data_IF_129792822899
#
_entry.id   IF_129792822899
#
_cell.length_a   1.000
_cell.length_b   1.000
_cell.length_c   1.000
_cell.angle_alpha   90.00
_cell.angle_beta   90.00
_cell.angle_gamma   90.00
#
_symmetry.space_group_name_H-M   'P 1'
#
loop_
_entity.id
_entity.type
_entity.pdbx_description
1 polymer ?
#
# COMPACT_ATOMS: atom_id res chain seq x y z
N UNK A 1 -38.57 14.98 -46.40
CA UNK A 1 -37.83 14.37 -45.71
C UNK A 1 -38.70 14.27 -44.50
N UNK A 2 -39.20 13.23 -43.76
CA UNK A 2 -40.05 12.95 -43.19
C UNK A 2 -39.41 13.76 -42.16
N UNK A 3 -39.89 14.26 -40.99
CA UNK A 3 -39.35 14.58 -39.34
C UNK A 3 -39.34 13.51 -38.37
N UNK A 4 -38.64 14.01 -37.32
CA UNK A 4 -38.24 12.96 -36.49
C UNK A 4 -40.00 12.76 -35.58
N UNK A 5 -40.97 14.13 -35.45
CA UNK A 5 -42.03 14.08 -35.30
C UNK A 5 -43.07 13.56 -36.12
N UNK A 6 -42.90 12.66 -36.88
CA UNK A 6 -44.25 11.74 -37.71
C UNK A 6 -44.09 10.15 -37.28
N UNK A 7 -43.05 10.06 -36.11
CA UNK A 7 -43.25 8.80 -35.21
C UNK A 7 -43.27 9.42 -33.89
N UNK A 8 -44.09 9.38 -33.10
CA UNK A 8 -44.17 9.81 -31.64
C UNK A 8 -43.80 8.64 -31.02
N UNK A 9 -43.79 7.21 -31.39
CA UNK A 9 -43.82 5.97 -31.16
C UNK A 9 -42.62 5.61 -30.97
N UNK A 10 -41.45 5.70 -32.04
CA UNK A 10 -40.65 5.34 -32.10
C UNK A 10 -39.76 5.24 -31.26
N UNK A 11 -39.65 6.33 -29.83
CA UNK A 11 -38.91 6.36 -29.00
C UNK A 11 -39.25 5.38 -27.90
N UNK A 12 -40.39 4.94 -27.81
CA UNK A 12 -41.19 4.00 -26.94
C UNK A 12 -40.59 2.46 -27.60
N UNK A 13 -40.44 1.99 -28.70
CA UNK A 13 -40.14 1.13 -29.93
C UNK A 13 -38.87 0.93 -29.57
N UNK A 14 -37.63 1.73 -29.27
CA UNK A 14 -36.47 1.61 -29.07
C UNK A 14 -36.13 1.16 -27.59
N UNK A 15 -36.55 1.74 -27.04
CA UNK A 15 -36.85 1.97 -25.07
C UNK A 15 -37.40 0.12 -25.01
N UNK A 16 -38.47 -0.33 -25.29
CA UNK A 16 -38.66 -2.05 -25.61
C UNK A 16 -37.96 -2.72 -25.82
N UNK A 17 -37.19 -2.39 -27.33
CA UNK A 17 -36.47 -3.49 -28.07
C UNK A 17 -34.78 -3.36 -26.85
N UNK A 18 -34.36 -2.29 -26.67
CA UNK A 18 -33.47 -2.19 -25.54
C UNK A 18 -33.74 -2.97 -24.60
N UNK A 19 -34.73 -3.20 -23.92
CA UNK A 19 -35.37 -3.75 -22.45
C UNK A 19 -35.49 -5.52 -22.78
N UNK A 20 -35.70 -5.84 -24.01
CA UNK A 20 -36.16 -6.83 -24.70
C UNK A 20 -34.53 -7.52 -25.03
N UNK A 21 -33.85 -7.17 -25.63
CA UNK A 21 -32.28 -7.11 -26.12
C UNK A 21 -31.58 -7.31 -24.11
N UNK A 22 -31.54 -6.83 -23.78
CA UNK A 22 -30.98 -6.77 -21.92
C UNK A 22 -31.32 -7.75 -21.58
N UNK A 23 -32.99 -8.59 -21.40
CA UNK A 23 -33.50 -9.72 -21.03
C UNK A 23 -33.05 -10.69 -21.75
N UNK A 24 -33.02 -10.95 -22.70
CA UNK A 24 -32.41 -11.56 -23.78
C UNK A 24 -30.92 -11.80 -23.41
N UNK A 25 -30.26 -11.09 -23.45
CA UNK A 25 -28.78 -11.52 -22.75
C UNK A 25 -29.09 -11.71 -21.44
N UNK A 26 -29.37 -11.20 -21.10
CA UNK A 26 -29.41 -11.57 -19.31
C UNK A 26 -29.94 -13.34 -19.22
N UNK A 27 -31.20 -13.77 -20.12
CA UNK A 27 -31.42 -15.15 -20.41
C UNK A 27 -30.13 -16.01 -20.87
N UNK A 28 -29.98 -15.53 -21.70
CA UNK A 28 -28.76 -16.45 -22.72
C UNK A 28 -27.31 -16.51 -21.74
N UNK A 29 -27.23 -15.40 -21.23
CA UNK A 29 -26.03 -15.48 -20.05
C UNK A 29 -26.09 -16.38 -19.27
N UNK A 30 -27.34 -16.06 -18.14
CA UNK A 30 -27.51 -16.86 -17.17
C UNK A 30 -28.07 -18.49 -17.30
N UNK A 31 -28.51 -18.96 -18.76
CA UNK A 31 -28.59 -20.48 -19.14
C UNK A 31 -27.19 -20.66 -19.44
N UNK A 32 -26.03 -20.03 -20.04
CA UNK A 32 -24.89 -20.55 -20.62
C UNK A 32 -24.10 -20.94 -19.37
N UNK A 33 -23.87 -20.30 -18.27
CA UNK A 33 -23.50 -20.26 -16.38
C UNK A 33 -24.05 -21.19 -15.83
N UNK A 34 -25.36 -21.94 -16.24
CA UNK A 34 -25.86 -22.92 -15.57
C UNK A 34 -25.53 -24.03 -16.40
N UNK A 35 -25.45 -24.02 -17.76
CA UNK A 35 -24.33 -25.15 -18.23
C UNK A 35 -23.01 -25.99 -18.40
N UNK A 36 -22.40 -24.83 -17.64
CA UNK A 36 -21.19 -24.69 -17.14
C UNK A 36 -20.68 -25.50 -16.00
N UNK A 37 -21.92 -24.92 -14.93
CA UNK A 37 -21.45 -25.47 -13.71
C UNK A 37 -21.43 -27.53 -13.64
N UNK A 38 -20.21 -27.92 -13.86
CA UNK A 38 -19.99 -28.92 -12.96
C UNK A 38 -19.51 -27.91 -11.97
N UNK A 39 -19.92 -28.23 -10.71
CA UNK A 39 -19.81 -27.47 -9.70
C UNK A 39 -18.44 -27.40 -9.20
N UNK A 40 -17.36 -26.67 -9.95
CA UNK A 40 -16.23 -26.30 -8.84
C UNK A 40 -16.99 -25.48 -7.87
N UNK A 41 -16.27 -25.54 -6.66
CA UNK A 41 -16.46 -24.97 -5.32
C UNK A 41 -15.54 -23.63 -5.61
N UNK A 42 -16.29 -22.86 -5.92
CA UNK A 42 -15.24 -21.13 -6.10
C UNK A 42 -15.70 -20.22 -4.78
N UNK A 43 -14.54 -19.49 -4.65
CA UNK A 43 -15.06 -18.85 -3.17
C UNK A 43 -16.31 -18.03 -3.67
N UNK A 44 -16.94 -17.78 -2.35
CA UNK A 44 -17.85 -17.20 -1.71
C UNK A 44 -17.92 -15.37 -2.38
N UNK A 45 -18.75 -14.58 -3.26
CA UNK A 45 -18.88 -13.65 -3.63
C UNK A 45 -19.69 -12.90 -2.96
N UNK A 46 -20.26 -11.81 -3.63
CA UNK A 46 -21.22 -10.48 -3.47
C UNK A 46 -22.00 -10.70 -4.74
N UNK A 47 -22.96 -10.83 -4.91
CA UNK A 47 -24.21 -11.37 -6.18
C UNK A 47 -23.51 -10.11 -7.65
N UNK A 48 -23.69 -10.78 -8.72
CA UNK A 48 -23.18 -10.17 -10.26
C UNK A 48 -24.03 -9.67 -11.04
N UNK A 49 -23.82 -8.68 -11.84
CA UNK A 49 -24.74 -8.37 -12.64
C UNK A 49 -23.97 -8.75 -14.41
N UNK A 50 -25.22 -8.86 -15.14
CA UNK A 50 -24.62 -9.39 -16.54
C UNK A 50 -23.56 -8.48 -16.85
N UNK A 51 -22.72 -8.56 -18.11
CA UNK A 51 -21.85 -8.22 -18.50
C UNK A 51 -20.51 -7.80 -17.12
N UNK A 52 -20.88 -6.68 -16.46
CA UNK A 52 -19.81 -5.82 -15.39
C UNK A 52 -19.28 -6.99 -14.34
N UNK A 53 -20.21 -7.65 -13.80
CA UNK A 53 -20.04 -8.49 -13.09
C UNK A 53 -20.21 -8.02 -11.70
N UNK A 54 -19.16 -8.03 -10.90
CA UNK A 54 -18.98 -6.92 -9.15
C UNK A 54 -18.57 -5.87 -9.43
N UNK A 55 -18.46 -5.38 -10.49
CA UNK A 55 -17.32 -3.85 -10.53
C UNK A 55 -18.68 -2.92 -10.28
N UNK A 56 -19.82 -2.76 -10.24
CA UNK A 56 -20.40 -1.91 -9.49
C UNK A 56 -20.29 -1.98 -7.99
N UNK A 57 -20.17 -2.81 -7.46
CA UNK A 57 -19.91 -2.87 -5.71
C UNK A 57 -18.60 -2.18 -5.71
N UNK A 58 -17.71 -1.73 -7.04
CA UNK A 58 -16.05 -0.91 -6.34
C UNK A 58 -16.05 0.39 -6.60
N UNK A 59 -17.24 0.84 -7.41
CA UNK A 59 -17.36 2.35 -8.25
C UNK A 59 -18.31 2.85 -7.59
N UNK A 60 -19.41 2.41 -6.75
CA UNK A 60 -20.32 2.81 -6.47
C UNK A 60 -20.24 3.40 -4.57
N UNK A 61 -20.25 4.82 -4.35
CA UNK A 61 -19.36 5.78 -3.00
C UNK A 61 -18.49 6.01 -3.59
N UNK A 62 -17.72 6.89 -2.23
CA UNK A 62 -16.56 7.83 -2.17
C UNK A 62 -15.71 6.23 -1.09
N UNK A 63 -15.82 5.20 -0.74
CA UNK A 63 -15.20 4.33 -0.12
C UNK A 63 -13.82 4.04 -0.78
N UNK A 64 -12.48 3.88 -0.39
CA UNK A 64 -11.57 3.49 -1.25
C UNK A 64 -11.66 1.95 -1.34
N UNK A 65 -10.67 1.59 -2.61
CA UNK A 65 -11.13 0.08 -2.73
C UNK A 65 -10.62 -0.36 -2.12
N UNK A 66 -9.51 -0.73 -1.21
CA UNK A 66 -9.26 -1.43 -0.55
C UNK A 66 -9.78 -1.46 1.24
N UNK A 67 -10.89 -0.40 1.29
CA UNK A 67 -11.86 -0.50 2.46
C UNK A 67 -12.85 -1.01 2.04
N UNK A 68 -13.56 -0.88 0.86
CA UNK A 68 -14.70 -1.14 0.28
C UNK A 68 -14.60 -3.04 -0.18
N UNK A 69 -13.44 -3.54 -0.08
CA UNK A 69 -13.05 -4.93 -0.19
C UNK A 69 -12.99 -5.88 0.87
N UNK A 70 -13.04 -5.01 1.70
CA UNK A 70 -12.51 -5.20 3.31
C UNK A 70 -14.17 -5.36 3.72
N UNK A 71 -14.47 -4.38 3.87
CA UNK A 71 -16.24 -5.02 3.64
C UNK A 71 -17.49 -6.33 2.92
N UNK A 72 -16.74 -6.13 1.67
CA UNK A 72 -17.44 -7.01 1.23
C UNK A 72 -16.72 -8.48 1.57
N UNK A 73 -15.41 -8.47 1.70
CA UNK A 73 -15.16 -10.14 2.24
C UNK A 73 -15.46 -10.43 3.65
N UNK A 74 -15.60 -9.35 4.39
CA UNK A 74 -16.27 -9.15 6.11
C UNK A 74 -17.95 -10.13 5.56
N UNK A 75 -18.78 -9.89 4.82
CA UNK A 75 -20.10 -9.80 4.69
C UNK A 75 -20.02 -11.38 3.65
N UNK A 76 -18.98 -11.36 2.88
CA UNK A 76 -18.95 -12.07 1.91
C UNK A 76 -18.46 -13.54 1.69
N UNK A 77 -17.06 -13.81 2.55
CA UNK A 77 -15.92 -14.51 2.28
C UNK A 77 -14.52 -14.04 3.16
N UNK A 78 -14.53 -14.05 4.68
CA UNK A 78 -13.84 -13.52 5.58
C UNK A 78 -12.48 -13.60 5.14
N UNK A 79 -11.94 -14.81 4.93
CA UNK A 79 -10.67 -15.21 4.01
C UNK A 79 -10.37 -15.10 2.75
N UNK A 80 -11.35 -15.53 1.86
CA UNK A 80 -11.27 -15.83 0.50
C UNK A 80 -12.44 -15.32 -0.36
N UNK A 81 -12.53 -14.22 -1.01
CA UNK A 81 -13.73 -13.70 -1.66
C UNK A 81 -13.80 -13.30 -3.19
N UNK A 82 -14.30 -14.30 -4.02
CA UNK A 82 -14.47 -14.21 -5.36
C UNK A 82 -15.13 -12.93 -5.45
N UNK A 83 -14.78 -12.13 -7.34
CA UNK A 83 -15.67 -11.06 -7.37
C UNK A 83 -15.35 -11.29 -9.07
N UNK A 84 -16.08 -11.09 -9.60
CA UNK A 84 -16.17 -10.86 -11.26
C UNK A 84 -15.99 -9.59 -11.78
N UNK A 85 -14.63 -9.45 -12.13
CA UNK A 85 -14.67 -8.12 -12.88
C UNK A 85 -14.92 -7.93 -14.18
N UNK A 86 -15.96 -7.61 -14.83
CA UNK A 86 -16.24 -8.11 -16.74
C UNK A 86 -15.73 -9.34 -16.63
N UNK A 87 -14.91 -10.19 -18.03
CA UNK A 87 -14.50 -11.34 -18.11
C UNK A 87 -13.59 -11.54 -16.71
N UNK A 88 -13.06 -10.84 -15.99
CA UNK A 88 -11.70 -11.08 -15.36
C UNK A 88 -12.45 -11.81 -13.93
N UNK A 89 -11.44 -13.00 -13.73
CA UNK A 89 -12.14 -13.61 -12.01
C UNK A 89 -10.55 -13.38 -11.89
N UNK A 90 -11.42 -13.17 -9.93
CA UNK A 90 -10.29 -12.39 -9.40
C UNK A 90 -10.83 -13.30 -7.44
N UNK A 91 -9.55 -13.28 -6.93
CA UNK A 91 -9.88 -13.68 -5.81
C UNK A 91 -9.21 -12.64 -4.74
N UNK A 92 -10.10 -12.42 -3.84
CA UNK A 92 -9.68 -10.96 -2.89
C UNK A 92 -9.18 -11.97 -1.18
N UNK A 93 -7.92 -11.73 -0.88
CA UNK A 93 -7.57 -12.58 0.26
C UNK A 93 -6.87 -11.39 1.06
N UNK A 94 -7.97 -11.32 2.55
CA UNK A 94 -7.92 -10.75 3.91
C UNK A 94 -7.56 -10.79 4.79
N UNK A 95 -7.09 -12.28 5.00
CA UNK A 95 -6.76 -12.54 6.30
C UNK A 95 -5.41 -13.59 6.10
N UNK A 96 -4.47 -13.24 7.42
CA UNK A 96 -3.25 -14.07 7.11
C UNK A 96 -3.28 -15.39 7.12
N UNK A 97 -4.40 -16.19 7.33
CA UNK A 97 -4.10 -17.49 7.05
C UNK A 97 -4.29 -17.65 5.45
N UNK A 98 -5.48 -17.44 4.71
CA UNK A 98 -5.69 -17.14 3.14
C UNK A 98 -4.26 -16.80 2.56
N UNK A 99 -3.46 -15.38 2.71
CA UNK A 99 -2.21 -15.08 2.62
C UNK A 99 -1.33 -15.74 2.49
N UNK A 100 -1.14 -16.92 3.51
CA UNK A 100 -0.12 -18.13 3.79
C UNK A 100 -0.30 -19.02 2.74
N UNK A 101 -1.85 -19.40 2.73
CA UNK A 101 -1.90 -20.29 1.53
C UNK A 101 -1.48 -20.19 0.34
N UNK A 102 -1.96 -18.72 -0.23
CA UNK A 102 -1.40 -17.84 -1.85
C UNK A 102 0.03 -17.73 -1.51
N UNK A 103 1.07 -17.02 -0.94
CA UNK A 103 2.08 -16.27 -0.79
C UNK A 103 3.07 -17.52 -0.46
N UNK A 104 2.76 -18.22 0.44
CA UNK A 104 3.72 -19.56 1.01
C UNK A 104 3.73 -20.60 0.92
N UNK A 105 2.40 -21.57 0.54
CA UNK A 105 2.05 -22.63 0.49
C UNK A 105 2.34 -23.07 -0.92
N UNK A 106 1.21 -21.89 -1.88
CA UNK A 106 1.33 -22.03 -3.70
C UNK A 106 2.03 -20.90 -4.20
N UNK A 107 2.89 -20.15 -3.45
CA UNK A 107 3.65 -18.86 -3.96
C UNK A 107 3.67 -19.22 -5.39
N UNK A 108 4.93 -20.36 -5.88
CA UNK A 108 5.17 -20.61 -7.31
C UNK A 108 3.67 -20.80 -8.59
N UNK A 109 2.33 -21.20 -7.91
CA UNK A 109 1.05 -21.08 -8.27
C UNK A 109 0.58 -19.88 -8.58
N UNK A 110 0.69 -19.11 -7.72
CA UNK A 110 0.54 -17.43 -7.34
C UNK A 110 1.55 -16.57 -7.78
N UNK A 111 3.00 -17.08 -8.65
CA UNK A 111 4.13 -15.91 -8.62
C UNK A 111 3.91 -14.83 -9.98
N UNK A 112 2.95 -15.14 -10.64
CA UNK A 112 2.24 -14.83 -11.90
C UNK A 112 2.10 -13.33 -12.14
N UNK A 113 2.26 -12.48 -12.76
CA UNK A 113 1.22 -11.20 -12.99
C UNK A 113 0.24 -11.23 -14.30
N UNK A 114 -0.71 -10.36 -13.91
CA UNK A 114 -1.80 -10.17 -15.10
C UNK A 114 -1.31 -9.12 -15.80
N UNK A 115 -1.50 -9.39 -17.01
CA UNK A 115 -1.81 -8.17 -18.14
C UNK A 115 -2.32 -7.17 -17.72
N UNK A 116 -1.65 -6.16 -18.13
CA UNK A 116 -2.16 -4.32 -17.42
C UNK A 116 -1.68 -3.31 -18.46
N UNK A 117 -2.84 -3.24 -19.53
CA UNK A 117 -2.23 -2.28 -20.38
C UNK A 117 -1.47 -1.24 -19.95
N UNK A 118 -1.99 -0.34 -19.04
CA UNK A 118 -1.14 0.76 -17.98
C UNK A 118 0.28 0.32 -17.64
N UNK A 119 0.60 -0.95 -17.18
CA UNK A 119 1.75 -1.46 -16.92
C UNK A 119 2.14 -1.68 -18.42
N UNK A 120 1.90 -1.86 -19.13
CA UNK A 120 2.68 -2.12 -20.42
C UNK A 120 3.49 -0.98 -21.02
N UNK A 121 2.32 0.43 -21.48
CA UNK A 121 2.78 1.61 -21.72
C UNK A 121 4.06 2.31 -20.37
N UNK A 122 3.57 2.48 -18.96
CA UNK A 122 4.72 2.70 -18.42
C UNK A 122 5.81 1.96 -18.39
N UNK A 123 5.78 0.37 -18.55
CA UNK A 123 7.00 -0.06 -17.88
C UNK A 123 7.90 -0.43 -19.18
N UNK A 124 7.70 0.18 -20.30
CA UNK A 124 7.72 -0.70 -21.45
C UNK A 124 8.22 -1.78 -22.11
N UNK A 125 6.75 -2.41 -22.22
CA UNK A 125 6.48 -3.45 -22.32
C UNK A 125 6.20 -4.68 -21.27
N UNK A 126 6.28 -3.77 -20.07
CA UNK A 126 6.38 -4.67 -18.57
C UNK A 126 7.80 -5.34 -18.42
N UNK A 127 8.73 -4.61 -19.38
CA UNK A 127 10.33 -5.55 -19.05
C UNK A 127 10.92 -5.30 -18.02
N UNK A 128 10.65 -4.51 -16.58
CA UNK A 128 11.06 -4.44 -15.33
C UNK A 128 10.64 -5.84 -14.45
N UNK A 129 10.61 -5.25 -13.13
CA UNK A 129 10.66 -6.52 -12.20
C UNK A 129 9.46 -6.80 -11.78
N UNK A 130 8.35 -5.76 -11.53
CA UNK A 130 7.33 -5.43 -10.65
C UNK A 130 6.07 -6.21 -11.10
N UNK A 131 5.54 -5.66 -12.71
CA UNK A 131 4.57 -6.33 -13.16
C UNK A 131 4.94 -6.86 -14.50
N UNK A 132 6.14 -8.15 -14.29
CA UNK A 132 7.15 -9.07 -15.27
C UNK A 132 6.32 -9.95 -15.27
N UNK A 133 5.33 -11.06 -15.97
CA UNK A 133 4.90 -12.35 -15.65
C UNK A 133 6.31 -13.06 -15.43
N UNK A 134 5.85 -14.31 -14.89
CA UNK A 134 6.74 -15.22 -14.31
C UNK A 134 7.91 -15.93 -15.77
N UNK A 135 8.91 -16.36 -15.79
CA UNK A 135 9.60 -16.51 -16.70
C UNK A 135 11.30 -15.96 -16.75
N UNK A 136 12.14 -16.53 -17.14
CA UNK A 136 13.52 -16.47 -17.53
C UNK A 136 13.85 -14.93 -17.38
N UNK A 137 13.15 -14.25 -18.12
CA UNK A 137 13.41 -12.68 -17.60
C UNK A 137 13.21 -12.10 -16.62
N UNK A 138 11.63 -12.39 -15.95
CA UNK A 138 11.94 -11.98 -14.56
C UNK A 138 12.62 -12.62 -13.82
N UNK A 139 13.48 -13.85 -13.59
CA UNK A 139 14.62 -14.36 -13.01
C UNK A 139 16.03 -14.16 -13.41
N UNK A 140 16.01 -13.23 -14.19
CA UNK A 140 17.39 -12.61 -14.78
C UNK A 140 17.07 -11.41 -14.39
N UNK A 141 16.39 -10.35 -14.09
CA UNK A 141 16.06 -9.66 -13.70
C UNK A 141 15.97 -9.27 -12.46
N UNK A 142 15.28 -10.03 -11.94
CA UNK A 142 15.34 -10.13 -10.35
C UNK A 142 16.58 -10.41 -9.56
N UNK A 143 17.37 -11.69 -10.09
CA UNK A 143 18.86 -11.64 -10.18
C UNK A 143 20.07 -10.63 -9.58
N UNK A 144 19.98 -9.57 -11.16
CA UNK A 144 20.36 -8.59 -11.65
C UNK A 144 20.04 -7.64 -10.33
N UNK A 145 19.17 -7.13 -10.02
CA UNK A 145 18.73 -6.45 -9.23
C UNK A 145 19.00 -7.05 -8.02
N UNK A 146 18.38 -7.84 -6.71
CA UNK A 146 19.15 -8.38 -5.80
C UNK A 146 20.39 -8.39 -5.51
N UNK A 147 21.42 -9.18 -6.81
CA UNK A 147 22.41 -9.12 -6.45
C UNK A 147 23.80 -8.08 -6.67
N UNK A 148 23.03 -7.64 -7.45
CA UNK A 148 24.12 -6.28 -8.37
C UNK A 148 24.13 -4.66 -7.86
N UNK A 149 22.75 -4.90 -7.62
CA UNK A 149 22.20 -3.46 -7.09
C UNK A 149 21.78 -3.06 -6.02
N UNK A 150 21.14 -4.17 -5.06
CA UNK A 150 20.44 -4.31 -3.64
C UNK A 150 21.23 -5.56 -2.85
N UNK A 151 22.07 -5.62 -3.15
CA UNK A 151 22.83 -6.49 -1.92
C UNK A 151 23.21 -5.77 -0.84
N UNK A 152 23.53 -6.69 0.25
CA UNK A 152 23.72 -6.01 1.78
C UNK A 152 24.84 -4.68 1.34
N UNK A 153 25.98 -5.60 0.92
CA UNK A 153 27.42 -4.87 0.56
C UNK A 153 27.16 -3.29 -0.46
N UNK A 154 26.12 -3.78 -1.78
CA UNK A 154 25.57 -2.15 -2.41
C UNK A 154 24.95 -1.20 -1.34
N UNK A 155 23.87 -1.97 -0.72
CA UNK A 155 23.08 -0.72 0.02
C UNK A 155 23.86 -0.46 0.88
N UNK A 156 24.96 -0.62 1.47
CA UNK A 156 25.97 -0.63 2.79
C UNK A 156 26.76 0.68 1.19
N UNK A 157 27.16 0.49 0.52
CA UNK A 157 28.06 1.50 -0.01
C UNK A 157 27.46 2.93 -0.47
N UNK A 158 25.93 2.82 -0.62
CA UNK A 158 25.15 3.69 -0.62
C UNK A 158 25.02 4.72 0.20
N UNK A 159 25.72 4.49 1.58
CA UNK A 159 25.47 5.02 2.77
C UNK A 159 26.04 6.71 2.78
N UNK A 160 26.85 7.23 2.11
CA UNK A 160 27.38 8.12 2.21
C UNK A 160 26.54 9.05 1.56
N UNK A 161 25.60 8.64 -0.01
CA UNK A 161 25.28 9.45 -0.76
C UNK A 161 23.90 9.80 0.37
N UNK A 162 23.53 8.80 0.89
CA UNK A 162 21.90 8.93 1.99
C UNK A 162 21.92 9.85 3.17
N UNK A 163 23.71 9.79 3.62
CA UNK A 163 23.80 10.98 4.54
C UNK A 163 23.99 12.20 3.91
N UNK A 164 24.10 12.35 2.73
CA UNK A 164 25.32 13.72 2.02
C UNK A 164 23.05 13.91 1.73
N UNK A 165 22.20 13.56 1.36
CA UNK A 165 21.02 14.04 0.70
C UNK A 165 20.11 14.18 2.11
N UNK A 166 20.52 13.59 3.42
CA UNK A 166 19.68 13.70 4.51
C UNK A 166 19.98 14.95 4.90
N UNK A 167 21.53 15.58 5.25
CA UNK A 167 22.10 16.91 5.35
C UNK A 167 21.66 17.87 4.44
N UNK A 168 21.59 17.42 3.07
CA UNK A 168 20.95 18.64 2.21
C UNK A 168 19.57 18.67 2.85
N UNK A 169 18.74 17.78 2.93
CA UNK A 169 17.30 17.70 3.90
C UNK A 169 17.10 18.37 4.44
N UNK A 170 17.95 18.29 6.20
CA UNK A 170 18.10 19.17 6.98
C UNK A 170 18.53 20.72 6.79
N UNK A 171 19.57 21.06 5.80
CA UNK A 171 19.68 22.50 5.55
C UNK A 171 18.90 22.92 5.35
N UNK A 172 17.69 22.47 3.94
CA UNK A 172 16.28 22.89 3.50
C UNK A 172 15.27 23.14 3.98
N UNK A 173 15.29 22.14 5.18
CA UNK A 173 14.06 22.73 6.59
C UNK A 173 15.04 24.11 7.37
N UNK A 174 15.86 23.98 7.51
CA UNK A 174 16.40 24.72 8.47
C UNK A 174 16.36 26.24 7.84
N UNK A 175 16.78 26.15 6.38
CA UNK A 175 16.87 27.77 5.78
C UNK A 175 15.06 28.06 5.64
N UNK A 176 14.24 27.36 5.51
CA UNK A 176 12.56 27.79 6.07
C UNK A 176 12.41 27.77 7.26
N UNK A 177 12.51 27.01 8.24
CA UNK A 177 12.22 27.74 9.62
C UNK A 177 12.89 29.12 10.14
N UNK A 178 13.90 29.59 9.69
CA UNK A 178 14.30 31.01 9.86
C UNK A 178 13.49 31.91 9.06
N UNK A 179 12.81 31.37 8.09
CA UNK A 179 11.97 32.31 7.54
C UNK A 179 10.39 32.35 7.96
N UNK A 180 10.44 32.06 9.21
CA UNK A 180 9.52 31.86 9.80
C UNK A 180 8.11 31.13 9.07
N UNK A 181 7.95 30.68 8.03
CA UNK A 181 6.91 30.03 7.08
C UNK A 181 6.69 28.39 7.37
N UNK A 182 5.14 28.12 7.13
CA UNK A 182 4.94 27.14 7.16
C UNK A 182 5.41 26.15 6.01
N UNK A 183 6.26 24.99 6.31
CA UNK A 183 6.72 24.13 4.90
C UNK A 183 5.62 22.94 4.70
N UNK A 184 5.45 23.20 3.49
CA UNK A 184 4.69 22.00 3.00
C UNK A 184 5.29 20.93 2.58
N UNK A 185 5.36 20.08 3.95
CA UNK A 185 6.49 18.62 4.10
C UNK A 185 6.19 17.41 2.94
N UNK A 186 5.01 17.46 2.84
CA UNK A 186 4.45 16.28 1.23
C UNK A 186 5.64 17.07 0.19
N UNK A 187 5.78 18.71 -0.29
CA UNK A 187 6.04 18.55 -1.67
C UNK A 187 7.70 18.86 -1.18
N UNK A 188 8.52 19.43 0.01
CA UNK A 188 9.70 19.28 0.77
C UNK A 188 10.09 17.89 0.36
N UNK A 189 9.47 16.43 0.71
CA UNK A 189 9.94 15.12 0.67
C UNK A 189 10.11 14.66 -0.84
N UNK A 190 9.05 15.48 -1.73
CA UNK A 190 8.83 14.91 -3.10
C UNK A 190 9.90 15.90 -3.69
N UNK A 191 10.67 16.78 -3.12
CA UNK A 191 11.39 17.11 -4.44
C UNK A 191 13.08 16.78 -3.73
N UNK A 192 13.12 16.10 -2.61
CA UNK A 192 14.59 15.09 -2.79
C UNK A 192 14.44 13.97 -3.41
N UNK A 193 15.95 13.78 -3.86
CA UNK A 193 16.36 12.82 -4.88
C UNK A 193 15.55 11.56 -5.03
N UNK A 194 15.10 10.88 -3.55
CA UNK A 194 14.72 9.30 -3.74
C UNK A 194 12.92 9.59 -3.47
N UNK A 195 12.53 10.22 -4.15
CA UNK A 195 10.98 11.37 -4.09
C UNK A 195 9.80 9.81 -3.81
N UNK A 196 10.20 8.77 -4.24
CA UNK A 196 9.16 7.73 -4.65
C UNK A 196 8.88 7.03 -3.15
N UNK A 197 10.50 6.94 -3.04
CA UNK A 197 10.81 6.06 -1.65
C UNK A 197 10.15 7.30 -0.20
N UNK A 198 10.48 8.48 -0.62
CA UNK A 198 10.14 9.48 0.34
C UNK A 198 8.54 10.09 0.62
N UNK A 199 7.57 10.43 -0.65
CA UNK A 199 6.35 10.19 -0.38
C UNK A 199 6.22 9.03 0.30
N UNK A 200 6.01 7.57 -0.16
CA UNK A 200 5.70 6.65 0.68
C UNK A 200 5.83 6.44 1.86
N UNK A 201 7.70 6.87 2.43
CA UNK A 201 7.73 6.49 3.96
C UNK A 201 6.86 8.27 4.38
N UNK A 202 6.66 9.47 4.05
CA UNK A 202 6.17 10.11 5.29
C UNK A 202 4.83 10.05 4.84
N UNK A 203 4.06 9.74 3.72
CA UNK A 203 2.30 9.45 3.71
C UNK A 203 2.12 8.05 4.62
N UNK A 204 2.93 7.34 4.59
CA UNK A 204 3.34 6.69 6.05
C UNK A 204 2.82 6.93 7.53
N UNK A 205 4.19 7.75 7.92
CA UNK A 205 4.18 8.70 9.43
C UNK A 205 3.37 9.65 9.76
N UNK A 206 2.81 9.38 9.02
CA UNK A 206 1.21 10.70 8.57
C UNK A 206 0.85 10.46 10.24
N UNK A 207 0.55 9.69 10.98
CA UNK A 207 0.06 9.60 12.43
C UNK A 207 1.31 10.35 13.48
N UNK A 208 2.33 10.39 12.91
CA UNK A 208 3.44 11.05 13.77
C UNK A 208 3.84 12.53 13.10
N UNK A 209 3.71 12.65 12.06
CA UNK A 209 3.95 14.26 11.24
C UNK A 209 2.63 15.20 11.50
N UNK A 210 1.59 14.07 11.68
CA UNK A 210 0.60 14.90 11.79
C UNK A 210 0.17 15.32 13.36
N UNK A 211 0.89 14.97 14.28
CA UNK A 211 0.64 14.63 16.00
C UNK A 211 -0.58 14.42 16.30
N UNK A 212 -1.35 13.92 15.70
CA UNK A 212 -2.44 12.81 16.55
C UNK A 212 -1.93 12.39 17.36
N UNK A 213 -0.72 11.79 17.91
CA UNK A 213 0.06 11.45 19.08
C UNK A 213 1.18 12.21 19.38
N UNK A 214 0.40 13.22 20.06
CA UNK A 214 2.13 14.15 20.39
C UNK A 214 2.96 13.52 21.30
N UNK A 215 2.43 12.63 21.81
CA UNK A 215 3.07 11.62 23.27
C UNK A 215 3.70 10.78 22.35
N UNK A 216 3.74 10.08 21.28
CA UNK A 216 4.48 8.82 20.55
C UNK A 216 5.57 9.83 19.90
N UNK A 217 5.21 11.21 19.16
CA UNK A 217 5.66 12.07 18.76
C UNK A 217 7.51 12.60 19.88
N UNK A 218 7.18 13.16 21.31
CA UNK A 218 7.97 13.38 22.00
C UNK A 218 8.72 12.15 22.28
N UNK A 219 8.17 11.06 22.75
CA UNK A 219 8.89 9.93 23.07
C UNK A 219 9.80 9.40 21.79
N UNK A 220 9.91 9.37 20.64
CA UNK A 220 10.73 9.38 19.26
C UNK A 220 11.85 10.01 18.93
N UNK A 221 11.05 11.45 19.44
CA UNK A 221 12.69 12.59 19.42
C UNK A 221 13.39 12.40 20.81
N UNK A 222 12.80 12.06 21.71
CA UNK A 222 13.75 11.78 23.23
C UNK A 222 14.57 10.16 22.54
N UNK A 223 14.12 9.28 22.30
CA UNK A 223 15.23 8.45 21.76
C UNK A 223 15.95 8.23 21.01
N UNK A 224 15.82 9.34 19.70
CA UNK A 224 16.22 9.29 18.67
C UNK A 224 17.77 10.91 19.10
N UNK A 225 17.33 11.93 20.10
CA UNK A 225 17.52 12.67 20.62
C UNK A 225 19.19 12.34 21.60
N UNK A 226 18.66 11.27 22.29
CA UNK A 226 19.52 10.56 23.29
C UNK A 226 20.33 10.03 22.93
N UNK A 227 20.12 8.87 21.75
CA UNK A 227 21.38 7.94 20.48
C UNK A 227 21.94 9.08 20.24
N UNK A 228 21.74 10.58 20.18
CA UNK A 228 23.15 11.05 18.64
C UNK A 228 23.65 12.33 19.90
N UNK A 229 23.43 12.49 21.14
CA UNK A 229 23.62 13.75 22.13
C UNK A 229 25.29 14.33 21.72
N UNK A 230 25.93 13.10 22.08
CA UNK A 230 27.25 13.04 22.06
C UNK A 230 28.20 13.52 20.29
N UNK A 231 27.15 13.45 19.40
CA UNK A 231 27.80 12.93 18.32
C UNK A 231 28.14 13.94 17.05
N UNK A 232 28.43 15.57 17.78
CA UNK A 232 28.11 16.49 17.21
C UNK A 232 27.27 16.50 15.77
N UNK A 233 26.08 16.65 16.68
CA UNK A 233 25.08 16.54 15.90
C UNK A 233 24.57 16.00 13.99
N UNK A 234 25.30 15.17 14.19
CA UNK A 234 25.46 14.07 13.04
C UNK A 234 24.97 12.64 13.10
N UNK A 235 24.03 12.44 12.47
CA UNK A 235 23.54 11.14 12.45
C UNK A 235 23.63 10.49 11.19
N UNK A 236 24.60 9.02 11.75
CA UNK A 236 24.86 7.85 11.27
C UNK A 236 23.91 7.09 11.11
N UNK A 237 24.04 6.43 9.90
CA UNK A 237 23.57 5.23 9.79
C UNK A 237 23.53 4.05 10.61
N UNK A 238 24.85 3.81 11.40
CA UNK A 238 25.33 2.38 12.09
C UNK A 238 24.46 2.67 13.51
N UNK A 239 23.99 3.99 14.08
CA UNK A 239 23.39 4.21 15.45
C UNK A 239 21.97 3.83 15.12
N UNK A 240 21.18 3.54 13.81
CA UNK A 240 19.63 3.64 13.47
C UNK A 240 19.08 1.98 13.63
N UNK A 241 20.28 1.01 13.83
CA UNK A 241 19.71 -0.25 14.59
C UNK A 241 19.25 -0.11 15.70
N UNK A 242 19.89 1.02 16.69
CA UNK A 242 19.14 0.41 17.95
C UNK A 242 17.97 1.47 18.15
N UNK A 243 17.82 2.47 17.84
CA UNK A 243 15.98 2.89 17.62
C UNK A 243 15.29 2.18 17.72
N UNK A 244 14.71 1.19 18.68
CA UNK A 244 14.09 0.27 18.44
C UNK A 244 12.33 0.65 18.43
N UNK A 245 12.29 2.57 19.19
CA UNK A 245 10.79 2.99 19.11
C UNK A 245 10.73 3.62 17.55
N UNK A 246 11.63 4.28 16.83
CA UNK A 246 11.54 4.79 15.85
C UNK A 246 11.10 3.69 15.06
N UNK A 247 11.57 2.07 14.73
CA UNK A 247 11.42 0.91 14.21
C UNK A 247 9.96 0.48 14.28
N UNK A 248 9.47 0.78 15.46
CA UNK A 248 8.53 0.52 15.74
C UNK A 248 7.28 1.32 15.61
N UNK A 249 7.59 2.25 15.23
CA UNK A 249 6.77 4.00 14.92
C UNK A 249 6.68 3.31 13.08
N UNK A 250 8.17 3.16 12.64
CA UNK A 250 7.47 2.77 11.39
C UNK A 250 7.04 1.57 10.97
N UNK A 251 7.25 0.63 11.44
CA UNK A 251 6.31 -0.39 11.39
C UNK A 251 4.46 -0.47 11.57
N UNK A 252 4.22 0.48 12.78
CA UNK A 252 2.84 0.68 12.90
C UNK A 252 2.19 1.65 11.83
N UNK A 253 2.88 2.58 11.43
CA UNK A 253 2.65 3.89 10.34
C UNK A 253 2.41 2.68 8.79
N UNK A 254 3.17 1.73 8.33
CA UNK A 254 3.40 0.87 7.64
C UNK A 254 1.83 -0.42 7.33
N UNK A 255 2.00 -0.92 8.91
CA UNK A 255 0.47 -1.42 9.11
C UNK A 255 -1.21 -0.50 9.07
N UNK A 256 -0.88 0.54 9.41
CA UNK A 256 -2.03 1.56 9.76
C UNK A 256 -2.24 1.72 8.13
N UNK A 257 -0.81 2.04 7.48
CA UNK A 257 -1.03 3.13 5.89
C UNK A 257 -0.19 2.20 4.83
N UNK A 258 -0.63 1.08 4.39
CA UNK A 258 0.56 0.58 3.69
C UNK A 258 0.23 1.35 2.44
N UNK A 259 1.95 1.51 1.56
CA UNK A 259 1.30 2.46 0.50
C UNK A 259 0.67 1.92 -0.77
N UNK A 260 1.09 0.61 -0.59
CA UNK A 260 0.07 -0.54 -1.79
C UNK A 260 -0.78 -1.57 -0.94
N UNK A 261 -1.75 -0.95 -0.64
CA UNK A 261 -2.92 -1.63 0.36
C UNK A 261 -3.66 -3.00 -0.27
N UNK A 262 -3.33 -2.91 -1.59
CA UNK A 262 -3.68 -4.10 -2.46
C UNK A 262 -2.52 -4.57 -2.87
N UNK A 263 -1.69 -4.63 -2.33
CA UNK A 263 -0.19 -4.78 -3.33
C UNK A 263 -0.18 -5.26 -5.07
N UNK A 264 0.91 -5.36 -5.09
CA UNK A 264 0.67 -5.57 -6.95
C UNK A 264 -0.25 -6.97 -6.93
N UNK A 265 -0.74 -6.93 -8.35
CA UNK A 265 -1.83 -7.97 -8.18
C UNK A 265 -1.07 -9.51 -8.86
N UNK A 266 -1.31 -10.42 -8.55
CA UNK A 266 -0.93 -11.84 -8.85
C UNK A 266 -1.79 -12.35 -9.91
N UNK A 267 -1.53 -13.34 -10.50
CA UNK A 267 -2.06 -14.35 -11.25
C UNK A 267 -1.74 -15.69 -10.80
N UNK A 268 -2.42 -16.38 -11.30
CA UNK A 268 -2.38 -18.15 -10.96
C UNK A 268 -1.86 -18.71 -12.49
N UNK A 269 -1.00 -19.80 -12.24
CA UNK A 269 -0.06 -20.20 -13.38
C UNK A 269 -0.98 -21.27 -13.94
N UNK A 270 -1.18 -21.88 -12.64
CA UNK A 270 -1.74 -23.52 -12.92
C UNK A 270 -3.33 -23.58 -11.60
N UNK A 271 -4.39 -24.38 -11.38
CA UNK A 271 -4.74 -24.52 -10.55
C UNK A 271 -4.26 -25.02 -9.21
N UNK A 272 -5.14 -24.28 -8.12
CA UNK A 272 -4.96 -24.47 -7.03
C UNK A 272 -5.98 -24.49 -5.69
N UNK A 273 -5.75 -25.13 -4.97
CA UNK A 273 -6.86 -25.19 -3.98
C UNK A 273 -6.67 -23.76 -2.72
N UNK A 274 -7.27 -23.52 -2.79
CA UNK A 274 -7.20 -22.20 -1.43
C UNK A 274 -8.46 -22.38 -0.49
N UNK A 275 -8.54 -22.71 0.73
CA UNK A 275 -9.24 -22.68 1.64
C UNK A 275 -10.62 -23.48 1.39
N UNK A 276 -10.44 -24.85 1.20
CA UNK A 276 -10.98 -25.99 0.47
C UNK A 276 -12.10 -25.17 -0.57
N UNK A 277 -11.54 -24.35 -1.28
CA UNK A 277 -12.16 -23.97 -2.82
C UNK A 277 -11.04 -23.87 -3.72
N UNK A 278 -12.08 -24.17 -5.09
CA UNK A 278 -11.18 -24.47 -6.32
C UNK A 278 -10.51 -23.48 -7.20
N UNK A 279 -9.49 -22.97 -7.08
CA UNK A 279 -8.82 -21.80 -7.99
C UNK A 279 -8.51 -22.24 -8.79
N UNK A 280 -9.19 -21.43 -10.17
CA UNK A 280 -8.33 -21.92 -11.70
C UNK A 280 -7.60 -21.22 -11.92
N UNK A 281 -6.49 -21.60 -12.71
CA UNK A 281 -5.78 -20.81 -13.68
C UNK A 281 -6.12 -19.29 -14.11
N UNK A 282 -5.25 -18.73 -14.57
CA UNK A 282 -5.55 -17.56 -15.04
C UNK A 282 -6.19 -16.63 -13.64
N UNK A 283 -6.53 -17.24 -12.87
CA UNK A 283 -7.21 -16.12 -11.68
C UNK A 283 -6.42 -15.32 -11.44
N UNK A 284 -6.93 -13.68 -11.01
CA UNK A 284 -6.05 -13.22 -10.28
C UNK A 284 -6.01 -13.15 -8.92
N UNK A 285 -4.88 -12.98 -8.10
CA UNK A 285 -5.22 -12.32 -6.94
C UNK A 285 -5.02 -10.87 -6.47
N UNK A 286 -5.57 -10.60 -5.51
CA UNK A 286 -5.65 -9.22 -5.21
C UNK A 286 -5.63 -9.50 -3.59
N UNK A 287 -4.09 -8.96 -3.06
CA UNK A 287 -3.85 -8.90 -1.63
C UNK A 287 -4.56 -7.84 -0.88
N UNK A 288 -5.50 -7.61 0.23
CA UNK A 288 -5.71 -7.00 0.71
C UNK A 288 -4.67 -6.57 2.14
N UNK A 289 -3.42 -5.97 1.98
CA UNK A 289 -2.33 -6.21 2.90
C UNK A 289 -3.10 -4.88 4.11
N UNK A 290 -4.29 -4.30 3.27
CA UNK A 290 -4.72 -3.41 4.96
C UNK A 290 -5.94 -4.15 5.52
N UNK A 291 -6.48 -4.68 5.02
CA UNK A 291 -7.30 -5.51 5.79
C UNK A 291 -6.60 -6.13 6.78
N UNK A 292 -6.05 -7.39 6.02
CA UNK A 292 -4.63 -8.04 6.49
C UNK A 292 -4.27 -7.20 8.31
N UNK A 293 -3.57 -6.08 7.81
CA UNK A 293 -3.33 -5.53 8.97
C UNK A 293 -4.11 -4.48 9.65
N UNK A 294 -5.16 -5.23 9.61
CA UNK A 294 -6.04 -4.60 10.36
C UNK A 294 -7.28 -5.74 11.43
N UNK A 295 -6.54 -7.18 10.95
CA UNK A 295 -7.63 -7.72 11.18
C UNK A 295 -7.59 -8.26 12.55
N UNK A 296 -8.95 -7.79 13.44
CA UNK A 296 -8.72 -8.13 14.64
C UNK A 296 -8.87 -9.24 15.57
N UNK A 297 -8.18 -10.54 14.74
CA UNK A 297 -8.17 -11.76 15.39
C UNK A 297 -6.98 -11.45 15.88
N UNK A 298 -5.83 -10.83 15.14
CA UNK A 298 -4.65 -10.97 15.06
C UNK A 298 -3.82 -9.47 15.88
N UNK A 299 -4.78 -8.54 15.99
CA UNK A 299 -4.36 -7.26 16.55
C UNK A 299 -4.84 -6.46 17.00
N UNK A 300 -4.94 -6.27 18.23
CA UNK A 300 -5.59 -6.13 19.46
C UNK A 300 -5.53 -4.36 19.06
N UNK A 301 -6.95 -3.67 19.14
CA UNK A 301 -7.53 -2.39 18.95
C UNK A 301 -6.77 -2.04 17.49
N UNK A 302 -7.14 -2.43 16.27
CA UNK A 302 -6.38 -3.09 15.18
C UNK A 302 -6.51 -1.83 14.38
N UNK A 303 -7.42 -0.67 15.07
CA UNK A 303 -7.59 0.66 13.96
C UNK A 303 -6.74 1.94 15.07
N UNK A 304 -5.91 1.51 16.33
CA UNK A 304 -5.46 2.80 17.22
C UNK A 304 -3.85 2.53 16.05
N UNK A 305 -3.48 3.49 16.60
CA UNK A 305 -1.66 3.78 16.63
C UNK A 305 -1.47 3.73 17.36
N UNK A 306 -0.78 2.61 17.90
CA UNK A 306 0.14 1.75 18.91
C UNK A 306 1.26 1.39 18.37
N UNK A 307 2.60 1.86 18.38
CA UNK A 307 4.02 1.46 18.28
C UNK A 307 3.97 0.65 19.03
N UNK A 308 4.12 0.62 20.50
CA UNK A 308 4.37 -0.66 21.55
C UNK A 308 4.44 -1.54 20.97
N UNK A 309 3.36 -2.04 20.30
CA UNK A 309 2.87 -3.72 19.94
C UNK A 309 4.14 -4.08 19.37
N UNK A 310 5.24 -3.51 18.42
CA UNK A 310 6.50 -4.07 18.02
C UNK A 310 7.61 -3.92 19.02
N UNK A 311 7.56 -3.63 20.36
CA UNK A 311 8.80 -3.82 20.91
C UNK A 311 8.01 -5.30 21.44
N UNK A 312 6.73 -4.98 22.22
CA UNK A 312 6.58 -6.79 22.53
C UNK A 312 6.73 -7.75 21.49
N UNK A 313 6.93 -7.56 20.30
CA UNK A 313 6.49 -8.88 19.23
C UNK A 313 7.59 -8.53 18.53
N UNK A 314 9.03 -8.85 18.67
CA UNK A 314 10.06 -9.31 18.00
C UNK A 314 10.31 -10.21 16.45
N UNK A 315 9.08 -10.86 16.67
CA UNK A 315 8.75 -12.03 15.59
C UNK A 315 7.99 -11.30 13.83
N UNK A 316 7.73 -9.92 14.44
CA UNK A 316 6.69 -9.20 13.35
C UNK A 316 7.60 -8.34 12.72
N UNK A 317 8.25 -8.72 11.50
CA UNK A 317 9.15 -8.05 10.77
C UNK A 317 8.66 -7.63 9.40
N UNK A 318 9.94 -6.74 9.19
CA UNK A 318 9.04 -6.21 7.53
C UNK A 318 9.51 -7.24 6.32
N UNK A 319 9.75 -8.51 6.84
CA UNK A 319 10.26 -10.08 5.77
C UNK A 319 8.97 -10.61 5.96
N UNK A 320 8.19 -10.03 6.83
CA UNK A 320 6.45 -11.50 6.95
C UNK A 320 6.90 -12.57 6.98
N UNK A 321 7.46 -13.02 8.01
CA UNK A 321 7.65 -13.95 8.72
C UNK A 321 6.32 -14.42 8.98
N UNK A 322 5.78 -13.42 10.04
CA UNK A 322 4.35 -13.83 10.21
C UNK A 322 3.34 -12.53 8.98
N UNK A 323 2.22 -13.21 8.50
CA UNK A 323 1.62 -12.84 7.36
C UNK A 323 0.78 -12.54 7.97
N UNK A 324 0.37 -11.89 9.35
CA UNK A 324 0.00 -10.18 9.70
C UNK A 324 0.23 -9.18 9.19
N UNK A 325 1.58 -9.41 9.11
CA UNK A 325 2.37 -7.66 8.54
C UNK A 325 3.22 -8.11 7.41
N UNK A 326 2.46 -7.96 6.28
CA UNK A 326 3.30 -7.62 4.77
C UNK A 326 3.44 -6.62 3.83
N UNK A 327 3.85 -5.70 4.74
CA UNK A 327 3.59 -4.42 4.09
C UNK A 327 4.63 -4.19 2.08
N UNK A 328 5.31 -5.47 2.24
CA UNK A 328 6.47 -5.29 1.30
C UNK A 328 6.16 -6.56 0.35
N UNK A 329 4.86 -7.26 0.80
CA UNK A 329 4.68 -8.67 0.00
C UNK A 329 5.46 -10.13 1.02
N UNK A 330 5.31 -11.05 0.33
CA UNK A 330 5.88 -12.31 0.67
C UNK A 330 6.22 -13.08 -0.63
N UNK A 331 7.27 -13.94 -0.06
CA UNK A 331 7.19 -15.09 -1.41
C UNK A 331 8.52 -14.57 -2.45
N UNK A 332 8.20 -15.61 -3.88
CA UNK A 332 8.96 -15.05 -4.82
C UNK A 332 8.91 -13.27 -5.32
N UNK A 333 7.93 -12.61 -5.25
CA UNK A 333 7.56 -11.59 -5.74
C UNK A 333 7.82 -10.56 -4.32
N UNK A 334 7.64 -10.44 -3.37
CA UNK A 334 8.07 -9.97 -2.23
C UNK A 334 9.21 -8.43 -2.91
N UNK A 335 9.21 -7.56 -2.08
CA UNK A 335 9.61 -6.29 -2.26
C UNK A 335 11.69 -6.76 -2.63
N UNK A 336 12.20 -6.47 -3.65
CA UNK A 336 13.79 -6.25 -3.42
C UNK A 336 14.05 -5.22 -3.15
N UNK A 337 13.39 -4.14 -2.98
CA UNK A 337 13.98 -2.60 -2.42
C UNK A 337 14.03 -2.77 -1.02
N UNK A 338 13.20 -3.57 -0.24
CA UNK A 338 13.31 -3.48 1.47
C UNK A 338 14.30 -2.69 1.91
N UNK A 339 15.44 -3.53 1.93
CA UNK A 339 16.52 -3.49 2.97
C UNK A 339 16.91 -1.43 2.38
N UNK A 340 17.18 -1.48 0.92
CA UNK A 340 17.51 0.28 0.43
C UNK A 340 16.48 1.18 0.89
N UNK A 341 15.05 0.82 1.11
CA UNK A 341 14.36 1.44 0.97
C UNK A 341 14.05 1.67 2.78
N UNK A 342 13.83 1.02 3.79
CA UNK A 342 14.25 1.20 4.96
C UNK A 342 15.01 2.13 5.51
N UNK A 343 16.45 1.75 4.95
CA UNK A 343 17.51 2.41 5.20
C UNK A 343 17.33 3.50 5.05
N UNK A 344 16.78 4.09 3.68
CA UNK A 344 16.71 5.59 3.47
C UNK A 344 15.41 6.20 4.84
N UNK A 345 13.96 6.06 5.24
CA UNK A 345 12.90 6.09 5.45
C UNK A 345 13.66 6.72 6.74
N UNK A 346 14.12 5.33 7.55
CA UNK A 346 14.90 5.41 8.95
C UNK A 346 15.75 6.56 8.85
N UNK A 347 16.93 6.73 8.08
CA UNK A 347 17.69 7.67 8.30
C UNK A 347 17.10 9.40 8.57
N UNK A 348 16.26 9.64 7.43
CA UNK A 348 15.91 10.56 7.40
C UNK A 348 14.83 10.97 8.10
N UNK A 349 13.85 10.24 8.79
CA UNK A 349 13.06 10.24 9.73
C UNK A 349 14.23 11.07 10.78
N UNK A 350 15.05 9.88 11.55
CA UNK A 350 15.98 10.20 12.50
C UNK A 350 16.32 11.69 12.41
N UNK A 351 17.20 12.16 11.32
CA UNK A 351 17.50 13.47 11.23
C UNK A 351 16.60 14.40 11.61
N UNK A 352 15.16 14.38 10.69
CA UNK A 352 13.82 15.35 11.00
C UNK A 352 13.53 15.28 12.50
N UNK A 353 13.53 14.08 13.16
CA UNK A 353 12.94 14.09 14.13
C UNK A 353 14.03 14.50 15.37
N UNK A 354 15.69 14.76 15.13
CA UNK A 354 16.63 15.03 15.91
C UNK A 354 16.84 16.73 16.01
N UNK A 355 16.85 16.71 14.51
CA UNK A 355 16.93 18.38 14.87
C UNK A 355 15.81 19.19 14.61
N UNK A 356 14.88 19.33 15.06
CA UNK A 356 13.63 19.90 14.43
C UNK A 356 12.35 19.86 15.39
N UNK A 357 11.89 20.22 16.16
CA UNK A 357 9.87 20.38 16.47
C UNK A 357 9.57 20.65 15.61
N UNK A 358 8.12 19.85 15.89
CA UNK A 358 7.37 20.18 14.70
C UNK A 358 5.84 20.72 15.34
N UNK A 359 5.38 21.60 14.66
CA UNK A 359 4.11 22.19 15.18
C UNK A 359 3.13 22.49 14.01
N UNK A 360 1.86 22.81 14.33
CA UNK A 360 0.73 22.84 13.24
C UNK A 360 1.04 24.31 13.50
N UNK A 361 0.34 24.83 11.75
CA UNK A 361 0.02 26.02 11.48
C UNK A 361 -0.60 26.97 12.93
N UNK A 362 -0.70 28.15 12.78
CA UNK A 362 -1.95 28.34 13.42
C UNK A 362 -3.28 28.20 13.42
N UNK A 363 -4.01 28.41 14.04
CA UNK A 363 -5.42 27.87 14.30
C UNK A 363 -5.83 26.21 13.70
N UNK A 364 -4.73 25.47 13.48
CA UNK A 364 -5.51 24.06 13.22
C UNK A 364 -4.84 23.38 14.53
N UNK A 365 -5.96 22.48 14.80
CA UNK A 365 -5.77 21.53 16.20
C UNK A 365 -5.69 20.10 15.45
N UNK A 366 -4.82 19.56 16.01
CA UNK A 366 -4.63 17.94 16.18
C UNK A 366 -5.74 17.01 15.69
N UNK A 367 -7.28 17.38 15.94
CA UNK A 367 -8.30 16.87 15.48
C UNK A 367 -8.66 16.85 14.04
N UNK A 368 -8.38 18.27 13.86
CA UNK A 368 -8.91 18.74 12.23
C UNK A 368 -8.36 18.56 11.29
N UNK A 369 -7.20 17.72 11.57
CA UNK A 369 -6.09 17.18 10.70
C UNK A 369 -7.17 16.19 10.00
N UNK A 370 -6.77 16.27 8.49
CA UNK A 370 -7.80 15.34 7.06
C UNK A 370 -6.57 14.12 7.20
N UNK A 371 -7.27 13.13 7.60
CA UNK A 371 -6.48 11.84 7.36
C UNK A 371 -7.18 11.29 6.26
N UNK A 372 -8.16 11.53 5.27
CA UNK A 372 -8.63 11.10 4.23
C UNK A 372 -7.31 10.73 3.05
N UNK A 373 -7.40 9.58 2.53
CA UNK A 373 -6.64 9.22 1.35
C UNK A 373 -7.08 9.33 0.33
N UNK A 374 -6.02 9.09 -0.66
CA UNK A 374 -6.75 9.22 -2.16
C UNK A 374 -6.08 7.87 -2.86
N UNK A 375 -7.05 6.94 -3.53
CA UNK A 375 -6.29 6.15 -4.13
C UNK A 375 -5.94 6.36 -5.39
N UNK A 376 -4.65 5.75 -5.61
CA UNK A 376 -3.64 5.55 -7.33
C UNK A 376 -2.56 4.58 -6.80
N UNK A 377 -1.52 4.39 -8.15
CA UNK A 377 -0.38 3.98 -8.00
C UNK A 377 -0.15 3.24 -6.37
N UNK A 378 -0.03 4.33 -5.64
CA UNK A 378 0.70 4.49 -4.02
C UNK A 378 -1.03 5.13 -3.57
N UNK A 379 -1.06 4.73 -2.40
CA UNK A 379 -2.31 5.49 -1.43
C UNK A 379 -1.32 6.84 -0.88
N UNK A 380 -2.21 7.65 -1.05
CA UNK A 380 -1.41 9.13 -0.31
C UNK A 380 -2.32 9.99 0.64
N UNK A 381 -2.05 10.71 1.56
CA UNK A 381 -2.89 11.74 1.58
C UNK A 381 -4.09 12.53 0.28
N UNK A 382 -5.23 12.88 0.80
CA UNK A 382 -5.71 13.52 -0.14
C UNK A 382 -5.07 15.15 0.00
N UNK A 383 -4.73 15.75 1.02
CA UNK A 383 -4.33 17.54 1.25
C UNK A 383 -3.21 16.97 1.26
N UNK A 384 -2.07 17.94 1.46
CA UNK A 384 -0.71 18.07 1.60
C UNK A 384 -0.58 18.54 3.16
N UNK A 385 0.68 18.00 3.79
CA UNK A 385 0.95 17.98 4.73
C UNK A 385 1.87 19.49 5.22
N UNK A 386 1.48 20.65 6.09
CA UNK A 386 1.66 22.03 6.10
C UNK A 386 2.23 21.83 7.62
N UNK A 387 3.61 22.09 7.90
CA UNK A 387 3.82 22.15 8.95
C UNK A 387 4.78 23.49 9.66
N UNK A 388 5.13 23.53 10.52
CA UNK A 388 5.84 24.39 11.24
C UNK A 388 7.00 24.07 11.75
N UNK A 389 8.32 24.22 11.14
CA UNK A 389 9.36 23.13 11.98
C UNK A 389 10.16 24.67 13.13
N UNK A 390 10.71 24.32 13.66
CA UNK A 390 11.50 25.28 14.94
C UNK A 390 12.82 24.32 15.04
N UNK A 391 13.89 24.62 14.63
CA UNK A 391 15.58 24.17 15.36
C UNK A 391 15.24 23.55 16.27
N UNK A 392 15.90 22.57 16.63
CA UNK A 392 16.00 21.81 18.01
C UNK A 392 17.84 22.20 18.20
N UNK A 393 18.05 23.08 19.26
CA UNK A 393 19.27 22.89 19.76
C UNK A 393 19.54 22.30 20.96
N UNK A 394 20.56 21.79 20.90
CA UNK A 394 20.79 20.57 22.40
C UNK A 394 21.62 21.83 23.58
N UNK A 395 22.26 23.11 23.20
CA UNK A 395 22.79 23.40 24.16
C UNK A 395 21.62 24.26 24.87
N UNK A 396 20.43 24.41 24.39
CA UNK A 396 19.51 25.43 24.52
C UNK A 396 19.07 24.50 26.20
N UNK A 397 18.86 22.86 25.92
CA UNK A 397 17.78 22.31 26.88
C UNK A 397 18.34 21.71 28.02
N UNK A 398 19.64 22.00 28.47
CA UNK A 398 20.50 21.84 29.72
C UNK A 398 19.82 22.45 31.20
#
# INVERSE_FOLDING_TARGET
MASLDDFPFLPLFITAITIIIIALVTLLTTRHNRSSASAKKLPPGPWKLPVIGNLHHLIVGEALPHRRLRELAEKHGRHVMHLQLGELSNIVISSPEAARQVLKLHDHAFSSRPYLLAGDILFYGTKGIGFTPTGDHWRHMRKICVAELLSPKRVLSFRPIRESEASKLVGLVRSRSAAGGGIDVTRLLASASSSFTFRTAFGMVKEIFLMKNPKVMQQVQEEVRQKFRDKDNAISEDGLQELKYLDAVIKESLRLHPPLPLLLPREGIVRAEIDGYDIPARTRVIINAWAIGRNSRHWKTPDKFYPERFLDDFSTDYKGLDLKFIPFGYGRRSCPGLTFGMAVVKLMLANLLYHFDWKLPAKMNHEDLDMNERFGASVRRKHNLCLIPTTYDPLMHN
#
